data_IF_324196874366
#
_entry.id   IF_324196874366
#
_cell.length_a   1.000
_cell.length_b   1.000
_cell.length_c   1.000
_cell.angle_alpha   90.00
_cell.angle_beta   90.00
_cell.angle_gamma   90.00
#
_symmetry.space_group_name_H-M   'P 1'
#
loop_
_entity.id
_entity.type
_entity.pdbx_description
1 polymer ?
#
# COMPACT_ATOMS: atom_id res chain seq x y z
N UNK A 1 -2.11 -19.37 -0.45
CA UNK A 1 -2.10 -19.12 -1.52
C UNK A 1 -1.23 -17.44 -1.19
N UNK A 2 -0.68 -16.91 -2.11
CA UNK A 2 -0.44 -15.68 -2.04
C UNK A 2 -1.00 -14.59 -2.52
N UNK A 3 -1.04 -13.49 -1.78
CA UNK A 3 -2.23 -12.67 -2.67
C UNK A 3 -0.99 -10.83 -2.49
N UNK A 4 -1.15 -10.21 -3.65
CA UNK A 4 -0.20 -8.93 -3.87
C UNK A 4 -0.98 -7.67 -3.64
N UNK A 5 -1.22 -6.81 -2.68
CA UNK A 5 -2.33 -5.44 -2.30
C UNK A 5 -0.95 -4.25 -2.72
N UNK A 6 -1.22 -3.64 -4.02
CA UNK A 6 -0.17 -2.92 -4.62
C UNK A 6 -1.34 -1.37 -3.92
N UNK A 7 -0.38 -0.34 -3.56
CA UNK A 7 -1.09 0.50 -3.16
C UNK A 7 -0.03 1.56 -3.46
N UNK A 8 -0.48 2.95 -3.55
CA UNK A 8 0.09 4.13 -3.43
C UNK A 8 -0.28 5.90 -3.38
N UNK A 9 -1.85 6.13 -3.28
CA UNK A 9 -2.56 6.76 -3.13
C UNK A 9 -2.99 6.80 -1.60
N UNK A 10 -3.57 7.64 -0.85
CA UNK A 10 -3.67 8.08 0.02
C UNK A 10 -5.02 6.84 0.54
N UNK A 11 -6.66 7.28 -0.60
CA UNK A 11 -7.33 7.05 -0.45
C UNK A 11 -7.07 5.70 -0.49
N UNK A 12 -6.16 5.32 -0.92
CA UNK A 12 -6.23 3.28 -1.14
C UNK A 12 -5.88 2.53 0.16
N UNK A 13 -4.93 3.12 1.13
CA UNK A 13 -4.83 2.45 2.03
C UNK A 13 -6.21 2.38 3.38
N UNK A 14 -7.00 3.69 3.09
CA UNK A 14 -8.41 3.35 4.15
C UNK A 14 -9.17 2.29 3.21
N UNK A 15 -9.01 2.09 1.97
CA UNK A 15 -9.87 1.00 1.32
C UNK A 15 -9.29 -0.38 1.37
N UNK A 16 -7.71 -0.62 1.59
CA UNK A 16 -6.75 -1.57 1.50
C UNK A 16 -7.14 -2.34 3.27
N UNK A 17 -7.41 -1.41 4.13
CA UNK A 17 -7.18 -1.50 5.16
C UNK A 17 -8.13 -2.70 5.74
N UNK A 18 -9.76 -2.36 5.38
CA UNK A 18 -11.03 -3.28 5.58
C UNK A 18 -10.71 -4.39 4.87
N UNK A 19 -9.91 -4.57 3.74
CA UNK A 19 -9.77 -5.72 2.72
C UNK A 19 -8.49 -6.39 3.58
N UNK A 20 -7.44 -5.90 4.27
CA UNK A 20 -6.54 -6.92 4.63
C UNK A 20 -7.04 -7.42 6.30
N UNK A 21 -8.03 -6.60 7.04
CA UNK A 21 -8.66 -7.11 8.32
C UNK A 21 -9.50 -8.41 7.80
N UNK A 22 -10.12 -8.18 6.58
CA UNK A 22 -11.12 -9.63 6.09
C UNK A 22 -10.11 -10.95 5.61
N UNK A 23 -8.62 -10.50 4.59
CA UNK A 23 -8.10 -11.76 4.27
C UNK A 23 -6.98 -12.54 5.59
N UNK A 24 -6.86 -11.23 7.15
CA UNK A 24 -6.42 -11.96 7.93
C UNK A 24 -7.07 -12.23 8.94
N UNK A 25 -8.44 -12.26 9.03
CA UNK A 25 -9.90 -13.11 9.59
C UNK A 25 -9.72 -14.54 8.84
N UNK A 26 -9.78 -14.32 7.33
CA UNK A 26 -9.95 -15.66 6.73
C UNK A 26 -9.03 -16.39 6.52
N UNK A 27 -7.78 -16.30 7.19
CA UNK A 27 -6.42 -17.24 7.21
C UNK A 27 -6.66 -18.04 6.00
N UNK A 28 -6.86 -17.97 4.89
CA UNK A 28 -6.26 -18.68 3.66
C UNK A 28 -5.28 -18.15 2.88
N UNK A 29 -4.99 -16.55 2.74
CA UNK A 29 -4.20 -16.09 2.41
C UNK A 29 -3.45 -15.25 3.18
N UNK A 30 -1.90 -15.20 2.40
CA UNK A 30 -0.70 -14.65 2.82
C UNK A 30 -1.11 -13.22 2.33
N UNK A 31 -1.27 -12.29 2.45
CA UNK A 31 -1.35 -10.79 1.87
C UNK A 31 0.26 -10.14 1.96
N UNK A 32 0.92 -9.91 0.46
CA UNK A 32 1.86 -8.90 0.79
C UNK A 32 1.46 -7.63 0.05
N UNK A 33 1.33 -6.79 1.37
CA UNK A 33 1.45 -4.99 0.62
C UNK A 33 2.85 -4.66 0.21
N UNK A 34 2.23 -3.54 -0.97
CA UNK A 34 3.57 -3.15 -1.64
C UNK A 34 3.35 -1.71 -2.18
N UNK A 35 3.40 -0.81 -1.78
CA UNK A 35 3.24 0.41 -1.83
C UNK A 35 4.96 1.00 -2.86
N UNK A 36 3.75 1.64 -3.99
CA UNK A 36 4.59 2.05 -5.25
C UNK A 36 5.28 3.58 -4.56
N UNK A 37 4.60 4.74 -3.92
CA UNK A 37 5.53 5.67 -3.51
C UNK A 37 4.55 7.02 -3.79
N UNK A 38 3.51 6.82 -4.44
CA UNK A 38 2.69 8.11 -5.01
C UNK A 38 2.50 9.44 -4.62
N UNK A 39 2.58 9.37 -3.16
CA UNK A 39 2.72 10.17 -2.07
C UNK A 39 3.73 10.68 -1.03
N UNK A 40 4.38 11.61 -0.55
CA UNK A 40 5.46 11.84 0.02
C UNK A 40 5.12 12.80 1.00
N UNK A 41 4.44 11.93 2.62
CA UNK A 41 5.08 12.28 3.78
C UNK A 41 5.33 11.01 4.32
N UNK A 42 6.66 10.41 4.55
CA UNK A 42 6.93 9.06 5.34
C UNK A 42 5.97 9.19 6.40
N UNK A 43 6.26 10.52 7.18
CA UNK A 43 5.49 10.42 8.22
C UNK A 43 3.88 10.29 8.47
N UNK A 44 3.14 10.82 7.54
CA UNK A 44 1.97 10.49 6.88
C UNK A 44 1.68 9.18 6.93
N UNK A 45 2.45 8.48 5.53
CA UNK A 45 1.88 7.16 5.33
C UNK A 45 2.07 6.16 6.56
N UNK A 46 2.69 6.17 7.46
CA UNK A 46 3.50 5.34 8.71
C UNK A 46 1.81 5.38 9.63
N UNK A 47 1.19 6.46 10.04
CA UNK A 47 0.17 6.75 10.59
C UNK A 47 -0.96 6.27 10.13
N UNK A 48 -1.41 6.48 8.87
CA UNK A 48 -1.93 5.53 7.96
C UNK A 48 -1.90 4.08 8.58
N UNK A 49 -0.82 3.51 8.29
CA UNK A 49 -0.97 2.05 8.69
C UNK A 49 -1.12 1.55 10.21
N UNK A 50 -0.22 2.77 11.06
CA UNK A 50 -0.82 2.30 13.07
C UNK A 50 -2.31 2.47 13.02
N UNK A 51 -2.47 3.48 12.52
CA UNK A 51 -4.50 4.18 13.11
C UNK A 51 -5.45 3.39 12.16
N UNK A 52 -4.86 2.98 11.17
CA UNK A 52 -5.71 1.60 10.60
C UNK A 52 -5.78 0.42 10.98
N UNK A 53 -4.64 0.14 11.85
CA UNK A 53 -4.01 -1.70 12.04
C UNK A 53 -3.18 -2.77 10.87
N UNK A 54 -3.12 -1.77 10.47
CA UNK A 54 -2.65 -2.71 8.53
C UNK A 54 -0.90 -2.72 9.47
N UNK A 55 -0.52 -3.37 9.02
CA UNK A 55 1.10 -4.32 8.73
C UNK A 55 1.76 -3.36 7.87
N UNK A 56 3.01 -2.86 7.91
CA UNK A 56 3.57 -2.31 7.38
C UNK A 56 3.89 -2.64 5.80
N UNK A 57 4.19 -1.89 4.60
CA UNK A 57 4.46 -2.70 3.38
C UNK A 57 5.32 -3.68 3.29
N UNK A 58 5.34 -4.70 2.63
CA UNK A 58 6.49 -5.36 2.50
C UNK A 58 7.58 -4.84 1.82
N UNK A 59 7.07 -4.12 0.51
CA UNK A 59 7.34 -3.50 -0.50
C UNK A 59 7.52 -2.20 -0.72
N UNK A 60 8.26 -1.34 -0.54
CA UNK A 60 7.93 0.07 -1.26
C UNK A 60 9.07 1.07 -2.53
N UNK A 61 8.68 0.87 -3.37
CA UNK A 61 9.17 1.20 -4.55
C UNK A 61 9.64 2.79 -4.99
N UNK A 62 9.40 4.04 -4.03
CA UNK A 62 9.73 5.13 -4.37
C UNK A 62 9.28 6.08 -5.37
N UNK A 63 8.32 5.56 -5.66
CA UNK A 63 8.07 6.13 -6.90
C UNK A 63 7.22 7.50 -6.47
N UNK A 64 7.89 8.32 -6.57
CA UNK A 64 7.59 9.74 -6.84
C UNK A 64 8.37 10.82 -7.87
N UNK A 65 7.63 11.74 -7.42
CA UNK A 65 7.93 13.28 -8.52
C UNK A 65 7.67 13.22 -10.05
N UNK A 66 8.10 13.65 -11.05
CA UNK A 66 7.67 13.77 -12.06
C UNK A 66 6.54 14.35 -12.38
N UNK A 67 6.49 14.03 -13.93
CA UNK A 67 4.68 13.91 -14.46
C UNK A 67 4.19 12.92 -14.09
N UNK A 68 2.73 12.98 -14.43
CA UNK A 68 2.11 11.69 -13.85
C UNK A 68 2.23 10.48 -15.01
N UNK A 69 2.63 10.71 -15.85
CA UNK A 69 2.84 9.82 -17.12
C UNK A 69 4.26 9.48 -16.43
N UNK A 70 5.26 9.77 -15.97
CA UNK A 70 6.29 9.26 -15.92
C UNK A 70 6.09 8.46 -14.79
N UNK A 71 5.47 9.01 -13.55
CA UNK A 71 5.13 8.26 -12.59
C UNK A 71 4.66 6.90 -13.22
N UNK A 72 3.61 6.47 -13.87
CA UNK A 72 2.79 6.13 -14.26
C UNK A 72 4.26 4.65 -14.83
N UNK A 73 4.73 5.34 -16.04
CA UNK A 73 5.76 4.48 -16.42
C UNK A 73 7.10 3.73 -15.18
N UNK A 74 7.48 4.34 -14.22
CA UNK A 74 8.03 3.60 -13.65
C UNK A 74 7.56 2.49 -12.53
N UNK A 75 6.08 2.11 -12.73
CA UNK A 75 4.95 1.84 -12.06
C UNK A 75 4.83 0.15 -12.76
N UNK A 76 5.45 0.23 -14.04
CA UNK A 76 4.85 -0.57 -15.27
C UNK A 76 6.18 -1.63 -15.45
#
# INVERSE_FOLDING_TARGET
MKLVTVLGARPQFIKASVVSSALREAGALREIVLHTGQHFDANMSQVFFDELGMSPPAHHLGIHGGGHGEMTGRML
#
